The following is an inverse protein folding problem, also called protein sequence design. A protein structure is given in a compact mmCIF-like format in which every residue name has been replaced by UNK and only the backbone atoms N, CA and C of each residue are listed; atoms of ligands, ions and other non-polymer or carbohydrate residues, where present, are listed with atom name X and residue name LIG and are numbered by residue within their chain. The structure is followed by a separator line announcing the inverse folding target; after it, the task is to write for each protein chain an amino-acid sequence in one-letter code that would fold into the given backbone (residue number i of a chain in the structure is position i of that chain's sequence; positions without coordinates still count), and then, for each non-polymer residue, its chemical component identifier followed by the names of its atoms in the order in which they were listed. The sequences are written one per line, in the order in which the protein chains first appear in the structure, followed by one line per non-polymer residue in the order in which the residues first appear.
data_IF_268050667492
#
_entry.id   IF_268050667492
#
_cell.length_a   1.000
_cell.length_b   1.000
_cell.length_c   1.000
_cell.angle_alpha   90.00
_cell.angle_beta   90.00
_cell.angle_gamma   90.00
#
_symmetry.space_group_name_H-M   'P 1'
#
loop_
_entity.id
_entity.type
_entity.pdbx_description
1 polymer ?
#
# COMPACT_ATOMS: atom_id res chain seq x y z
N UNK A 1 63.67 20.44 -71.24
CA UNK A 1 63.82 20.19 -70.12
C UNK A 1 61.88 20.45 -69.55
N UNK A 2 61.21 20.24 -69.87
CA UNK A 2 60.20 21.11 -69.16
C UNK A 2 59.40 19.76 -68.47
N UNK A 3 59.57 18.46 -69.09
CA UNK A 3 58.94 17.14 -68.55
C UNK A 3 58.83 16.98 -66.95
N UNK A 4 60.61 17.36 -66.53
CA UNK A 4 60.55 17.01 -65.08
C UNK A 4 59.63 18.30 -63.96
N UNK A 5 59.24 18.87 -64.54
CA UNK A 5 58.67 20.10 -63.53
C UNK A 5 57.01 19.35 -63.57
N UNK A 6 57.02 18.69 -64.40
CA UNK A 6 55.09 18.12 -64.22
C UNK A 6 54.82 17.26 -64.01
N UNK A 7 55.59 16.14 -63.65
CA UNK A 7 55.92 14.90 -63.48
C UNK A 7 56.11 15.33 -61.55
N UNK A 8 56.93 16.45 -61.01
CA UNK A 8 56.78 16.52 -59.75
C UNK A 8 55.40 17.46 -59.47
N UNK A 9 54.84 18.37 -60.23
CA UNK A 9 54.05 18.52 -60.15
C UNK A 9 52.94 17.28 -59.69
N UNK A 10 52.46 16.61 -60.39
CA UNK A 10 51.42 15.95 -60.11
C UNK A 10 51.26 14.67 -58.83
N UNK A 11 53.13 14.71 -58.34
CA UNK A 11 53.04 13.83 -57.09
C UNK A 11 52.86 14.69 -55.79
N UNK A 12 52.84 16.38 -55.70
CA UNK A 12 52.59 17.05 -54.99
C UNK A 12 50.98 17.47 -54.75
N UNK A 13 50.24 17.34 -55.96
CA UNK A 13 48.69 17.52 -55.71
C UNK A 13 47.81 16.31 -55.42
N UNK A 14 48.49 14.87 -55.76
CA UNK A 14 48.26 13.54 -55.18
C UNK A 14 47.96 13.32 -53.61
N UNK A 15 49.52 14.06 -53.03
CA UNK A 15 49.83 13.80 -51.68
C UNK A 15 48.48 14.97 -51.06
N UNK A 16 48.23 16.50 -51.91
CA UNK A 16 47.60 17.43 -51.05
C UNK A 16 45.99 16.98 -50.99
N UNK A 17 45.62 15.99 -52.02
CA UNK A 17 44.67 15.53 -52.09
C UNK A 17 44.27 14.61 -51.02
N UNK A 18 45.22 13.74 -51.10
CA UNK A 18 45.33 12.63 -49.90
C UNK A 18 45.33 12.96 -48.81
N UNK A 19 45.61 14.25 -48.48
CA UNK A 19 45.91 14.79 -47.28
C UNK A 19 44.33 15.50 -47.31
N UNK A 20 44.14 16.02 -47.58
CA UNK A 20 42.60 17.00 -47.78
C UNK A 20 41.55 15.96 -47.45
N UNK A 21 41.40 14.62 -48.19
CA UNK A 21 40.61 13.97 -48.37
C UNK A 21 40.95 12.98 -45.75
N UNK A 22 42.16 12.84 -46.04
CA UNK A 22 41.94 12.80 -44.59
C UNK A 22 41.63 13.32 -43.43
N UNK A 23 42.01 14.51 -44.15
CA UNK A 23 41.71 16.19 -42.72
C UNK A 23 39.59 15.76 -42.47
N UNK A 24 39.18 15.58 -44.08
CA UNK A 24 37.82 15.51 -44.43
C UNK A 24 37.47 14.53 -43.86
N UNK A 25 38.04 13.23 -43.46
CA UNK A 25 37.49 12.21 -42.69
C UNK A 25 37.74 12.27 -41.17
N UNK A 26 38.83 13.15 -40.94
CA UNK A 26 38.87 13.50 -39.49
C UNK A 26 37.79 14.31 -38.82
N UNK A 27 37.39 15.36 -39.78
CA UNK A 27 36.13 16.44 -39.49
C UNK A 27 35.02 15.94 -39.29
N UNK A 28 34.88 14.74 -40.29
CA UNK A 28 33.80 14.09 -40.07
C UNK A 28 33.17 13.40 -38.99
N UNK A 29 34.83 12.84 -38.90
CA UNK A 29 34.53 11.75 -37.01
C UNK A 29 34.26 12.87 -35.97
N UNK A 30 35.21 13.98 -35.96
CA UNK A 30 34.85 14.92 -34.79
C UNK A 30 33.49 15.51 -34.57
N UNK A 31 33.01 15.73 -35.79
CA UNK A 31 31.35 16.30 -35.88
C UNK A 31 30.74 15.03 -35.05
N UNK A 32 30.76 13.84 -36.05
CA UNK A 32 30.21 12.22 -35.08
C UNK A 32 30.60 12.39 -33.67
N UNK A 33 31.67 12.49 -33.15
CA UNK A 33 31.93 12.65 -31.91
C UNK A 33 31.11 13.36 -31.05
N UNK A 34 31.19 14.50 -31.38
CA UNK A 34 30.46 15.82 -30.82
C UNK A 34 28.45 15.66 -30.44
N UNK A 35 28.52 15.05 -31.67
CA UNK A 35 26.96 14.93 -31.87
C UNK A 35 26.58 13.45 -30.64
N UNK A 36 27.37 12.39 -30.70
CA UNK A 36 27.46 11.27 -29.85
C UNK A 36 27.38 11.83 -28.28
N UNK A 37 28.28 12.95 -27.82
CA UNK A 37 28.62 13.31 -26.53
C UNK A 37 27.99 14.21 -26.03
N UNK A 38 27.03 15.02 -27.31
CA UNK A 38 26.35 15.77 -26.98
C UNK A 38 24.93 14.94 -26.35
N UNK A 39 24.48 13.73 -27.53
CA UNK A 39 23.50 12.63 -27.05
C UNK A 39 23.75 12.25 -25.69
N UNK A 40 24.72 11.95 -25.71
CA UNK A 40 24.97 11.20 -24.11
C UNK A 40 24.78 11.98 -22.81
N UNK A 41 25.17 13.66 -23.30
CA UNK A 41 25.10 14.70 -21.98
C UNK A 41 23.40 14.65 -21.75
N UNK A 42 22.44 14.68 -22.85
CA UNK A 42 21.21 14.90 -22.77
C UNK A 42 20.49 13.42 -22.36
N UNK A 43 20.99 12.44 -22.40
CA UNK A 43 20.47 11.16 -21.90
C UNK A 43 21.10 11.14 -19.83
N UNK A 44 22.21 11.55 -19.92
CA UNK A 44 22.26 11.78 -18.25
C UNK A 44 22.04 12.50 -17.51
N UNK A 45 21.43 13.78 -18.13
CA UNK A 45 20.47 15.23 -17.56
C UNK A 45 18.93 14.21 -17.56
N UNK A 46 18.55 13.50 -18.49
CA UNK A 46 17.05 12.87 -18.12
C UNK A 46 17.13 11.73 -16.90
N UNK A 47 18.34 11.09 -17.42
CA UNK A 47 18.58 10.26 -16.05
C UNK A 47 18.30 10.66 -14.59
N UNK A 48 19.14 11.68 -14.26
CA UNK A 48 19.47 12.10 -13.44
C UNK A 48 17.96 13.36 -12.59
N UNK A 49 17.15 13.66 -13.42
CA UNK A 49 16.03 14.36 -13.56
C UNK A 49 14.79 13.07 -13.06
N UNK A 50 14.81 11.86 -13.95
CA UNK A 50 14.18 10.79 -13.35
C UNK A 50 15.20 9.97 -12.03
N UNK A 51 16.19 10.08 -11.59
CA UNK A 51 16.23 9.50 -10.25
C UNK A 51 16.16 10.62 -9.40
N UNK A 52 16.26 11.88 -9.29
CA UNK A 52 15.57 12.67 -8.76
C UNK A 52 14.23 12.91 -8.11
N UNK A 53 13.36 12.46 -8.97
CA UNK A 53 11.50 11.95 -9.13
C UNK A 53 11.61 11.25 -8.43
N UNK A 54 12.55 10.06 -8.45
CA UNK A 54 12.18 8.50 -7.61
C UNK A 54 12.36 8.48 -6.41
N UNK A 55 13.84 9.74 -6.11
CA UNK A 55 14.00 9.60 -4.80
C UNK A 55 13.23 10.72 -3.91
N UNK A 56 12.29 11.48 -4.56
CA UNK A 56 11.78 12.33 -3.66
C UNK A 56 9.79 11.80 -3.68
N UNK A 57 9.56 11.14 -4.55
CA UNK A 57 8.54 9.89 -4.32
C UNK A 57 9.04 8.56 -2.87
N UNK A 58 9.94 8.36 -3.33
CA UNK A 58 10.84 7.10 -1.99
C UNK A 58 10.68 8.40 -0.56
N UNK A 59 11.06 9.67 -0.76
CA UNK A 59 11.25 10.57 0.38
C UNK A 59 9.07 10.32 1.05
N UNK A 60 8.58 10.49 0.43
CA UNK A 60 7.24 10.95 0.59
C UNK A 60 6.45 9.11 0.80
N UNK A 61 6.79 8.59 0.54
CA UNK A 61 6.62 6.91 0.89
C UNK A 61 6.97 6.16 2.37
N UNK A 62 8.71 7.04 2.92
CA UNK A 62 8.66 6.79 4.13
C UNK A 62 8.14 7.79 5.42
N UNK A 63 7.57 8.87 4.55
CA UNK A 63 6.70 10.06 5.58
C UNK A 63 5.58 9.11 5.42
N UNK A 64 5.01 8.33 4.56
CA UNK A 64 3.30 7.73 4.57
C UNK A 64 3.84 6.81 5.62
N UNK A 65 4.82 5.65 5.44
CA UNK A 65 4.96 4.30 6.21
C UNK A 65 5.13 5.01 7.44
N UNK A 66 5.95 5.68 7.96
CA UNK A 66 5.86 6.67 9.19
C UNK A 66 4.62 6.47 9.89
N UNK A 67 3.93 7.03 9.14
CA UNK A 67 3.06 8.21 9.68
C UNK A 67 1.60 6.98 10.15
N UNK A 68 1.66 6.04 8.89
CA UNK A 68 0.70 4.84 9.09
C UNK A 68 0.97 3.88 10.38
N UNK A 69 2.38 4.00 10.87
CA UNK A 69 2.51 3.17 11.86
C UNK A 69 2.54 3.75 13.11
N UNK A 70 2.79 5.19 13.18
CA UNK A 70 2.04 5.79 14.18
C UNK A 70 0.81 5.69 14.62
N UNK A 71 0.33 5.86 13.41
CA UNK A 71 -1.47 5.48 13.69
C UNK A 71 -1.80 4.11 14.19
N UNK A 72 -1.02 3.32 14.04
CA UNK A 72 -1.22 2.09 14.66
C UNK A 72 -0.96 1.73 15.50
N UNK A 73 -0.23 3.00 16.54
CA UNK A 73 0.41 2.41 17.72
C UNK A 73 1.55 1.24 17.41
N UNK A 74 1.98 1.16 16.56
CA UNK A 74 3.28 0.32 16.18
C UNK A 74 4.87 1.03 16.11
N UNK A 75 5.08 1.71 16.87
CA UNK A 75 6.02 2.95 16.87
C UNK A 75 7.53 2.62 17.66
N UNK A 76 7.61 1.15 18.01
CA UNK A 76 8.19 0.81 19.21
C UNK A 76 9.49 -0.17 18.21
N UNK A 77 10.08 0.63 17.32
CA UNK A 77 10.74 0.33 16.38
C UNK A 77 11.12 -0.45 15.54
N UNK A 78 9.92 -1.31 15.11
CA UNK A 78 9.47 -2.64 14.77
C UNK A 78 9.74 -1.91 12.75
N UNK A 79 9.05 -0.96 12.95
CA UNK A 79 8.84 -0.35 11.30
C UNK A 79 9.64 1.22 11.50
N UNK A 80 10.98 1.42 11.03
CA UNK A 80 11.74 2.24 10.64
C UNK A 80 11.68 2.90 9.22
N UNK A 81 11.59 3.89 8.95
CA UNK A 81 11.37 4.34 7.37
C UNK A 81 12.60 5.40 7.01
N UNK A 82 13.15 5.52 7.81
CA UNK A 82 13.72 6.55 8.06
C UNK A 82 15.27 5.96 8.03
N UNK A 83 15.76 5.02 8.18
CA UNK A 83 16.80 4.52 7.89
C UNK A 83 16.86 3.55 6.54
N UNK A 84 18.36 3.31 6.46
CA UNK A 84 18.61 2.34 4.73
C UNK A 84 18.44 0.97 5.48
N UNK A 85 18.42 -0.19 4.81
CA UNK A 85 18.13 -1.82 5.35
C UNK A 85 19.56 -2.27 5.76
N UNK A 86 19.54 -2.48 6.73
CA UNK A 86 20.56 -3.46 7.65
C UNK A 86 21.26 -4.79 6.36
N UNK A 87 22.64 -3.75 5.67
CA UNK A 87 22.88 -5.08 4.78
C UNK A 87 23.99 -6.13 5.72
N UNK A 88 23.60 -6.91 5.66
CA UNK A 88 24.40 -7.85 6.58
C UNK A 88 25.50 -8.47 5.59
N UNK A 89 26.49 -7.74 5.82
CA UNK A 89 27.68 -8.17 4.88
C UNK A 89 29.28 -8.08 5.78
N UNK A 90 30.23 -8.95 5.66
CA UNK A 90 31.76 -9.42 6.77
C UNK A 90 32.05 -8.05 6.27
N UNK A 91 32.78 -7.52 7.65
CA UNK A 91 33.50 -6.32 7.96
C UNK A 91 35.17 -6.38 6.83
N UNK A 92 34.78 -6.47 5.90
CA UNK A 92 35.71 -5.89 5.17
C UNK A 92 36.56 -4.86 5.39
N UNK A 93 38.07 -5.08 6.40
CA UNK A 93 39.12 -4.85 6.37
C UNK A 93 40.01 -4.08 5.55
N UNK A 94 40.16 -2.56 5.38
CA UNK A 94 41.14 -2.20 3.92
C UNK A 94 40.32 -2.47 2.48
N UNK A 95 39.96 -1.41 2.41
CA UNK A 95 40.20 -0.80 0.94
C UNK A 95 40.20 0.81 1.20
N UNK A 96 41.34 1.53 0.11
CA UNK A 96 41.72 2.79 -0.16
C UNK A 96 41.06 2.92 -1.03
N UNK A 97 39.60 3.76 -0.72
CA UNK A 97 38.90 4.62 -1.45
C UNK A 97 39.16 5.44 -2.12
N UNK A 98 39.80 5.23 -3.74
CA UNK A 98 40.05 6.41 -4.65
C UNK A 98 38.65 7.14 -4.88
N UNK A 99 38.88 8.26 -5.00
CA UNK A 99 37.44 8.94 -4.77
C UNK A 99 37.22 9.75 -6.39
N UNK A 100 37.62 9.09 -7.47
CA UNK A 100 37.19 9.32 -8.69
C UNK A 100 36.79 8.58 -9.49
N UNK A 101 35.23 8.29 -9.25
CA UNK A 101 34.35 8.32 -9.35
C UNK A 101 33.13 7.91 -8.97
N UNK A 102 32.11 8.39 -8.87
CA UNK A 102 31.27 8.29 -7.92
C UNK A 102 30.68 6.87 -9.00
N UNK A 103 30.40 5.19 -8.33
CA UNK A 103 30.09 4.24 -8.36
C UNK A 103 28.20 4.26 -8.81
N UNK A 104 28.05 4.52 -9.87
CA UNK A 104 26.51 4.83 -9.87
C UNK A 104 26.00 3.37 -9.79
N UNK A 105 26.62 2.44 -10.24
CA UNK A 105 26.00 0.98 -9.97
C UNK A 105 26.33 0.54 -8.62
N UNK A 106 27.06 0.99 -7.31
CA UNK A 106 27.00 0.97 -5.84
C UNK A 106 25.24 1.83 -5.41
N UNK A 107 25.55 3.08 -5.98
CA UNK A 107 24.46 3.75 -5.51
C UNK A 107 23.17 3.13 -5.70
N UNK A 108 22.97 2.73 -7.46
CA UNK A 108 21.74 2.23 -7.87
C UNK A 108 21.57 0.60 -7.05
N UNK A 109 22.47 0.13 -6.71
CA UNK A 109 22.08 -1.30 -5.84
C UNK A 109 21.55 -1.11 -4.35
N UNK A 110 21.83 -0.08 -3.90
CA UNK A 110 21.76 0.50 -2.35
C UNK A 110 20.03 1.24 -2.60
N UNK A 111 19.72 1.66 -3.86
CA UNK A 111 18.24 1.82 -4.22
C UNK A 111 17.83 1.00 -4.27
N UNK A 112 18.02 0.18 -5.04
CA UNK A 112 16.90 -0.91 -5.01
C UNK A 112 16.65 -1.81 -3.58
N UNK A 113 17.55 -2.01 -3.29
CA UNK A 113 17.63 -2.67 -2.07
C UNK A 113 16.46 -1.98 -1.13
N UNK A 114 16.76 -0.49 -0.89
CA UNK A 114 16.09 0.20 -0.16
C UNK A 114 14.32 0.27 -0.74
N UNK A 115 14.40 0.74 -1.92
CA UNK A 115 12.78 0.18 -2.62
C UNK A 115 12.57 -1.38 -2.16
N UNK A 116 12.97 -2.51 -2.27
CA UNK A 116 12.20 -4.03 -1.48
C UNK A 116 11.80 -3.62 -0.18
N UNK A 117 12.90 -2.94 0.62
CA UNK A 117 12.90 -2.82 1.79
C UNK A 117 11.14 -2.31 2.15
N UNK A 118 11.29 -1.37 1.63
CA UNK A 118 9.86 -0.27 2.11
C UNK A 118 8.27 -1.15 0.91
N UNK A 119 8.62 -1.81 -0.26
CA UNK A 119 7.66 -2.70 -0.39
C UNK A 119 7.30 -3.86 0.38
N UNK A 120 8.00 -4.18 1.07
CA UNK A 120 7.89 -5.27 2.27
C UNK A 120 7.23 -4.83 3.16
N UNK A 121 7.96 -3.84 4.26
CA UNK A 121 7.40 -3.00 5.46
C UNK A 121 5.81 -2.69 4.80
N UNK A 122 5.73 -2.18 4.13
CA UNK A 122 4.24 -1.56 3.17
C UNK A 122 3.45 -2.89 3.21
N UNK A 123 3.82 -3.60 2.61
CA UNK A 123 2.80 -5.00 2.61
C UNK A 123 2.84 -5.61 3.54
N UNK A 124 3.47 -5.43 4.81
CA UNK A 124 3.40 -6.22 6.17
C UNK A 124 2.08 -5.61 6.61
N UNK A 125 2.95 -3.58 6.94
CA UNK A 125 1.48 -3.09 7.70
C UNK A 125 0.42 -3.11 6.60
N UNK A 126 0.30 -2.85 5.58
CA UNK A 126 -1.51 -3.03 4.67
C UNK A 126 -2.23 -4.55 5.90
N UNK A 127 -1.66 -5.98 5.75
CA UNK A 127 -2.07 -6.40 6.11
C UNK A 127 -2.11 -6.57 7.44
N UNK A 128 -1.72 -5.66 8.57
CA UNK A 128 -1.78 -5.90 9.50
C UNK A 128 -3.24 -4.46 9.96
N UNK A 129 -3.30 -3.35 9.01
CA UNK A 129 -4.30 -2.56 8.98
C UNK A 129 -5.68 -3.41 8.34
N UNK A 130 -5.55 -4.54 7.18
CA UNK A 130 -6.65 -5.39 7.20
C UNK A 130 -6.99 -5.86 8.31
N UNK A 131 -6.29 -6.89 8.98
CA UNK A 131 -6.62 -7.53 9.84
C UNK A 131 -7.29 -6.87 11.12
N UNK A 132 -6.81 -5.52 11.50
CA UNK A 132 -7.67 -4.75 12.80
C UNK A 132 -8.99 -4.24 11.84
N UNK A 133 -8.94 -3.90 10.79
CA UNK A 133 -9.89 -3.22 10.28
C UNK A 133 -11.11 -4.21 10.24
N UNK A 134 -11.13 -5.67 9.85
CA UNK A 134 -11.97 -7.05 10.20
C UNK A 134 -12.18 -7.25 11.78
N UNK A 135 -11.24 -6.89 12.40
CA UNK A 135 -11.27 -7.17 13.78
C UNK A 135 -12.18 -6.16 14.27
N UNK A 136 -12.43 -5.01 14.17
CA UNK A 136 -13.14 -3.80 14.62
C UNK A 136 -14.80 -3.92 13.75
N UNK A 137 -15.15 -4.17 12.64
CA UNK A 137 -15.55 -4.66 12.37
C UNK A 137 -16.49 -6.34 12.65
N UNK A 138 -15.89 -7.12 13.26
CA UNK A 138 -16.57 -8.74 13.85
C UNK A 138 -16.76 -8.27 15.68
N UNK A 139 -16.18 -6.99 15.90
CA UNK A 139 -16.19 -6.82 17.70
C UNK A 139 -17.81 -6.20 17.79
N UNK A 140 -18.77 -7.45 18.34
CA UNK A 140 -19.59 -6.17 18.99
C UNK A 140 -19.68 -4.85 19.67
N UNK A 141 -20.00 -4.05 19.22
CA UNK A 141 -20.28 -2.57 19.45
C UNK A 141 -21.36 -1.72 19.22
N UNK A 142 -21.26 -0.81 19.84
CA UNK A 142 -22.67 -0.02 19.24
C UNK A 142 -24.28 -0.01 19.73
N UNK A 143 -25.26 0.43 19.58
CA UNK A 143 -26.59 0.15 20.06
C UNK A 143 -27.38 -0.21 18.64
N UNK A 144 -28.29 -1.63 18.42
CA UNK A 144 -29.12 -2.36 17.63
C UNK A 144 -29.96 -1.59 16.80
N UNK A 145 -30.19 -0.27 17.29
CA UNK A 145 -31.47 1.03 17.22
C UNK A 145 -30.58 2.02 17.00
N UNK A 146 -30.88 3.16 16.14
CA UNK A 146 -30.51 4.01 16.14
C UNK A 146 -31.33 5.56 17.09
N UNK A 147 -31.92 5.54 17.37
CA UNK A 147 -32.67 5.74 18.47
C UNK A 147 -33.64 5.20 19.37
N UNK A 148 -33.19 4.79 20.59
CA UNK A 148 -33.59 4.21 21.66
C UNK A 148 -33.52 3.89 23.09
N UNK A 149 -34.11 3.18 24.03
CA UNK A 149 -33.26 3.39 25.06
C UNK A 149 -33.12 2.20 25.71
N UNK A 150 -32.56 1.60 26.08
CA UNK A 150 -32.78 -0.01 26.87
C UNK A 150 -33.31 0.22 28.18
N UNK A 151 -35.12 -1.02 27.47
CA UNK A 151 -36.29 -0.69 27.89
C UNK A 151 -36.00 -2.15 29.39
N UNK A 152 -35.11 -3.30 28.84
CA UNK A 152 -34.80 -3.86 30.18
C UNK A 152 -33.36 -4.78 29.80
N UNK A 153 -33.16 -4.83 30.73
CA UNK A 153 -31.91 -5.46 30.79
C UNK A 153 -31.68 -7.06 31.14
N UNK A 154 -30.20 -7.63 30.54
CA UNK A 154 -30.08 -9.25 30.74
C UNK A 154 -30.10 -9.06 32.29
N UNK A 155 -30.83 -10.45 32.69
CA UNK A 155 -30.78 -11.32 33.91
C UNK A 155 -31.68 -11.64 34.37
N UNK A 156 -32.25 -11.65 35.68
CA UNK A 156 -33.38 -12.65 36.68
C UNK A 156 -34.38 -11.26 36.92
N UNK A 157 -35.45 -11.00 36.23
CA UNK A 157 -36.62 -10.58 36.24
C UNK A 157 -37.79 -11.00 36.58
N UNK A 158 -38.65 -10.42 37.48
CA UNK A 158 -39.86 -10.89 37.54
C UNK A 158 -41.03 -10.99 36.38
N UNK A 159 -41.28 -12.06 36.18
CA UNK A 159 -41.99 -12.21 34.64
C UNK A 159 -43.42 -12.00 34.76
N UNK A 160 -43.22 -10.83 33.81
CA UNK A 160 -44.77 -10.29 33.65
C UNK A 160 -46.22 -10.77 33.67
N UNK A 161 -46.13 -11.96 33.25
CA UNK A 161 -47.44 -12.90 33.05
C UNK A 161 -47.72 -13.82 34.03
N UNK A 162 -46.63 -14.50 34.87
CA UNK A 162 -46.84 -15.32 36.24
C UNK A 162 -46.12 -14.83 37.48
N UNK A 163 -45.80 -13.89 37.39
CA UNK A 163 -45.35 -13.07 38.57
C UNK A 163 -44.33 -13.99 39.26
N UNK A 164 -43.76 -15.34 38.78
CA UNK A 164 -42.31 -15.56 38.92
C UNK A 164 -41.16 -15.56 38.44
N UNK A 165 -39.85 -16.22 39.09
CA UNK A 165 -38.92 -15.33 38.45
C UNK A 165 -38.67 -16.26 37.09
N UNK A 166 -38.07 -15.42 36.27
CA UNK A 166 -37.71 -15.58 34.90
C UNK A 166 -36.13 -14.77 34.27
N UNK A 167 -35.14 -15.75 33.88
CA UNK A 167 -34.40 -15.21 33.56
C UNK A 167 -34.47 -14.88 31.74
N UNK A 168 -34.13 -13.51 31.75
CA UNK A 168 -34.05 -12.68 30.71
C UNK A 168 -32.69 -12.83 29.62
N UNK A 169 -33.03 -13.77 28.72
CA UNK A 169 -31.23 -13.64 28.04
C UNK A 169 -31.13 -12.88 27.01
N UNK A 170 -31.67 -12.10 27.17
CA UNK A 170 -31.13 -10.62 25.88
C UNK A 170 -31.18 -9.03 26.68
N UNK A 171 -31.54 -8.11 25.83
CA UNK A 171 -31.62 -6.93 26.55
C UNK A 171 -32.68 -6.24 25.39
N UNK A 172 -33.58 -6.09 26.02
CA UNK A 172 -34.81 -5.30 25.18
C UNK A 172 -34.26 -3.53 25.04
N UNK A 173 -34.56 -3.04 23.67
CA UNK A 173 -34.47 -1.78 23.44
C UNK A 173 -36.15 -1.29 22.73
N UNK A 174 -36.32 -0.20 23.52
CA UNK A 174 -37.46 0.54 22.82
C UNK A 174 -37.29 1.51 22.49
N UNK A 175 -37.91 1.42 20.85
CA UNK A 175 -37.60 2.56 19.58
C UNK A 175 -39.68 2.72 19.06
N UNK A 176 -38.99 3.14 18.23
CA UNK A 176 -40.50 3.28 17.21
C UNK A 176 -40.44 2.29 15.84
N UNK A 177 -42.42 2.30 16.15
CA UNK A 177 -42.61 1.19 15.70
C UNK A 177 -41.76 0.89 14.16
N UNK A 178 -41.40 -0.19 13.48
CA UNK A 178 -40.54 -0.09 12.51
C UNK A 178 -39.38 0.72 12.23
N UNK A 179 -39.11 1.09 13.71
CA UNK A 179 -37.45 1.38 13.28
C UNK A 179 -36.59 0.56 12.76
N UNK A 180 -35.89 0.88 11.95
CA UNK A 180 -34.63 -0.17 11.66
C UNK A 180 -33.86 -1.06 12.48
N UNK A 181 -33.34 -2.14 12.60
CA UNK A 181 -32.87 -2.66 13.48
C UNK A 181 -31.44 -3.40 13.07
N UNK A 182 -30.38 -2.53 13.69
CA UNK A 182 -28.70 -2.78 12.80
C UNK A 182 -27.92 -3.41 13.81
N UNK A 183 -27.56 -4.30 12.47
CA UNK A 183 -26.21 -5.36 13.11
C UNK A 183 -25.28 -4.14 13.72
N UNK A 184 -25.00 -5.50 15.35
CA UNK A 184 -24.22 -4.82 15.98
C UNK A 184 -22.71 -4.75 15.55
N UNK A 185 -22.54 -5.92 14.57
CA UNK A 185 -21.00 -6.54 14.09
C UNK A 185 -21.44 -7.07 12.98
N UNK A 186 -20.10 -6.89 11.76
CA UNK A 186 -20.13 -7.51 10.52
C UNK A 186 -20.20 -9.26 10.54
N UNK A 187 -21.32 -9.76 9.65
CA UNK A 187 -21.21 -11.09 9.90
C UNK A 187 -22.11 -11.62 8.53
N UNK A 188 -22.64 -13.06 8.85
CA UNK A 188 -23.26 -13.98 7.66
C UNK A 188 -24.43 -14.01 8.34
N UNK A 189 -25.46 -13.81 7.80
CA UNK A 189 -27.20 -14.49 8.30
C UNK A 189 -27.28 -15.92 8.61
N UNK A 190 -27.16 -16.58 9.80
CA UNK A 190 -27.08 -17.86 9.45
C UNK A 190 -28.62 -18.38 9.31
N UNK A 191 -29.13 -17.36 10.51
CA UNK A 191 -31.29 -17.70 10.12
C UNK A 191 -31.90 -16.34 10.26
N UNK A 192 -33.17 -16.55 8.91
CA UNK A 192 -34.08 -15.41 8.85
C UNK A 192 -35.35 -16.01 9.08
N UNK A 193 -36.58 -15.82 9.96
CA UNK A 193 -38.03 -16.27 9.53
C UNK A 193 -38.47 -16.25 10.93
N UNK A 194 -39.99 -16.76 11.43
CA UNK A 194 -40.32 -16.93 12.89
C UNK A 194 -39.85 -17.94 13.54
N UNK A 195 -39.54 -17.53 14.79
CA UNK A 195 -39.05 -18.65 16.05
C UNK A 195 -40.49 -18.34 17.48
N UNK A 196 -40.43 -19.49 17.74
CA UNK A 196 -41.54 -19.35 18.78
C UNK A 196 -41.02 -18.45 20.18
N UNK A 197 -41.62 -17.50 20.54
CA UNK A 197 -41.46 -16.82 21.83
C UNK A 197 -40.31 -15.31 21.39
N UNK A 198 -39.89 -15.79 19.96
CA UNK A 198 -39.03 -14.77 19.46
C UNK A 198 -39.54 -13.39 18.61
N UNK A 199 -40.79 -14.18 17.74
CA UNK A 199 -41.26 -13.98 16.58
C UNK A 199 -40.44 -13.66 15.44
N UNK A 200 -40.52 -12.58 14.43
CA UNK A 200 -40.14 -12.38 13.61
C UNK A 200 -38.25 -12.15 14.07
N UNK A 201 -37.13 -12.97 13.50
CA UNK A 201 -36.14 -13.15 13.81
C UNK A 201 -34.89 -12.45 13.06
N UNK A 202 -33.90 -12.46 13.53
CA UNK A 202 -32.59 -12.83 12.57
C UNK A 202 -31.31 -13.10 13.37
N UNK A 203 -30.59 -14.42 12.87
CA UNK A 203 -29.46 -14.70 13.38
C UNK A 203 -28.08 -14.36 12.33
N UNK A 204 -27.36 -13.88 13.21
CA UNK A 204 -26.38 -13.22 12.48
C UNK A 204 -25.10 -13.84 13.47
N UNK A 205 -24.44 -14.63 12.30
CA UNK A 205 -22.91 -15.39 13.26
C UNK A 205 -21.62 -14.12 12.62
N UNK A 206 -21.06 -14.03 13.60
CA UNK A 206 -20.02 -12.74 13.54
C UNK A 206 -18.14 -14.11 13.36
N UNK A 207 -18.24 -14.76 13.73
CA UNK A 207 -17.20 -15.65 13.75
C UNK A 207 -16.47 -16.12 15.19
N UNK A 208 -15.87 -17.04 15.02
CA UNK A 208 -15.36 -17.66 16.89
C UNK A 208 -16.65 -17.73 17.66
N UNK A 209 -17.34 -18.69 17.26
CA UNK A 209 -18.46 -19.29 18.19
C UNK A 209 -19.53 -17.64 18.41
N UNK A 210 -19.55 -16.39 18.25
CA UNK A 210 -20.32 -15.07 18.39
C UNK A 210 -21.29 -14.86 17.35
N UNK A 211 -22.48 -15.20 18.15
CA UNK A 211 -23.64 -15.05 17.76
C UNK A 211 -24.93 -14.01 18.04
N UNK A 212 -25.25 -12.71 17.11
CA UNK A 212 -26.66 -12.05 17.77
C UNK A 212 -28.07 -12.53 17.22
N UNK A 213 -28.83 -12.25 17.90
CA UNK A 213 -29.87 -12.71 17.85
C UNK A 213 -31.03 -11.36 17.79
N UNK A 214 -31.60 -10.47 16.60
CA UNK A 214 -32.36 -9.39 16.47
C UNK A 214 -34.40 -10.37 16.69
N UNK A 215 -34.62 -9.92 17.14
CA UNK A 215 -35.82 -10.83 17.72
C UNK A 215 -37.11 -9.22 17.74
N UNK A 216 -38.28 -10.01 17.76
CA UNK A 216 -39.38 -9.26 17.67
C UNK A 216 -39.74 -7.97 16.68
N UNK A 217 -39.01 -8.59 15.21
CA UNK A 217 -39.07 -7.84 14.13
C UNK A 217 -40.53 -7.37 13.66
N UNK A 218 -40.52 -6.56 12.89
CA UNK A 218 -41.57 -6.26 12.20
C UNK A 218 -41.80 -7.16 10.86
N UNK A 219 -40.66 -7.02 10.32
CA UNK A 219 -40.08 -8.00 9.35
C UNK A 219 -38.49 -8.25 8.94
N UNK A 220 -37.98 -9.70 8.33
CA UNK A 220 -36.89 -9.08 8.01
C UNK A 220 -36.61 -9.41 6.39
N UNK A 221 -35.33 -8.46 6.51
CA UNK A 221 -35.05 -8.10 4.85
C UNK A 221 -33.95 -8.63 4.59
N UNK A 222 -33.54 -9.73 5.56
CA UNK A 222 -32.32 -10.32 4.93
C UNK A 222 -32.47 -11.73 5.21
N UNK A 223 -31.54 -12.52 3.90
CA UNK A 223 -32.16 -14.11 3.95
C UNK A 223 -30.58 -15.19 4.85
N UNK A 224 -31.09 -16.34 4.87
CA UNK A 224 -29.64 -17.07 5.38
C UNK A 224 -28.49 -16.84 3.98
N UNK A 225 -27.14 -16.62 4.68
CA UNK A 225 -26.43 -16.68 3.66
C UNK A 225 -25.95 -15.41 3.44
N UNK A 226 -27.02 -14.13 3.75
CA UNK A 226 -26.69 -12.48 3.17
C UNK A 226 -25.18 -12.26 4.50
N UNK A 227 -24.64 -11.34 3.58
CA UNK A 227 -23.14 -10.47 4.31
C UNK A 227 -23.92 -9.75 5.38
N UNK A 228 -23.83 -9.48 5.83
CA UNK A 228 -24.47 -7.74 7.11
C UNK A 228 -23.18 -7.33 7.23
N UNK A 229 -23.00 -5.67 7.26
CA UNK A 229 -21.70 -5.21 7.76
C UNK A 229 -22.25 -4.61 9.01
N UNK A 230 -21.34 -3.96 10.11
CA UNK A 230 -21.95 -3.23 11.13
C UNK A 230 -22.49 -2.06 10.94
N UNK A 231 -23.83 -2.07 11.41
CA UNK A 231 -24.65 -1.05 11.74
C UNK A 231 -25.57 -0.78 10.15
N UNK A 232 -25.50 -1.71 9.73
CA UNK A 232 -26.34 -2.34 8.24
C UNK A 232 -28.22 -2.61 8.69
N UNK A 233 -29.31 -2.03 8.27
CA UNK A 233 -30.19 -2.44 8.78
C UNK A 233 -31.02 -3.99 8.19
#
# INVERSE_FOLDING_TARGET
MVAAGYLAGLGSEARSAALDSIQEGLDRQSVGLEALQNEAELKLQALTINLAELQARMTRLDALGEHLATMADLGDGEFDFSQPPAVGGPLASDYSVDFSSVDLGSELDSFESRLADREHQLGVLGSLFMNRKLDEQSWLSGQPVAKGWISSGYGWRKDPFTGRRSMHNGIDFASKEGADVLAVAAGVVTWSGRESGYGNMVEVSHGDGVITRYSHNKENLVEPGDLVRKGEP
#
